data_IF_096021733540
#
_entry.id   IF_096021733540
#
_cell.length_a   1.000
_cell.length_b   1.000
_cell.length_c   1.000
_cell.angle_alpha   90.00
_cell.angle_beta   90.00
_cell.angle_gamma   90.00
#
_symmetry.space_group_name_H-M   'P 1'
#
loop_
_entity.id
_entity.type
_entity.pdbx_description
1 polymer ?
#
# COMPACT_ATOMS: atom_id res chain seq x y z
N UNK A 1 -6.84 -9.61 27.81
CA UNK A 1 -5.63 -7.91 27.78
C UNK A 1 -4.87 -8.64 26.35
N UNK A 2 -5.16 -7.78 25.24
CA UNK A 2 -4.40 -8.28 24.03
C UNK A 2 -2.87 -7.91 24.14
N UNK A 3 -2.01 -8.61 24.45
CA UNK A 3 -0.80 -8.84 24.26
C UNK A 3 -0.20 -9.20 22.97
N UNK A 4 0.61 -8.29 22.64
CA UNK A 4 1.03 -8.10 21.07
C UNK A 4 2.57 -9.68 21.32
N UNK A 5 2.56 -10.26 20.63
CA UNK A 5 3.70 -11.39 21.16
C UNK A 5 5.05 -11.02 20.08
N UNK A 6 4.59 -10.35 19.02
CA UNK A 6 5.88 -10.22 18.44
C UNK A 6 5.91 -8.13 18.41
N UNK A 7 5.97 -7.51 18.92
CA UNK A 7 5.77 -6.23 18.64
C UNK A 7 6.71 -5.47 17.72
N UNK A 8 7.72 -6.46 16.94
CA UNK A 8 8.40 -6.07 15.88
C UNK A 8 7.87 -6.07 14.84
N UNK A 9 6.94 -7.64 14.50
CA UNK A 9 6.00 -7.79 13.21
C UNK A 9 4.75 -7.15 13.09
N UNK A 10 4.67 -6.83 14.28
CA UNK A 10 3.28 -5.49 14.63
C UNK A 10 3.59 -4.74 13.64
N UNK A 11 4.73 -3.52 14.35
CA UNK A 11 5.33 -2.18 13.45
C UNK A 11 5.53 -2.73 11.72
N UNK A 12 6.29 -3.50 11.48
CA UNK A 12 6.25 -4.27 10.44
C UNK A 12 4.98 -4.28 9.35
N UNK A 13 4.27 -4.65 9.91
CA UNK A 13 2.74 -4.48 9.27
C UNK A 13 2.17 -3.37 9.23
N UNK A 14 2.37 -2.37 10.24
CA UNK A 14 1.63 -0.98 10.20
C UNK A 14 2.60 -0.36 9.45
N UNK A 15 3.69 -0.05 9.41
CA UNK A 15 4.87 -0.15 7.95
C UNK A 15 4.41 -0.46 6.84
N UNK A 16 3.81 -1.90 6.52
CA UNK A 16 3.27 -1.89 4.92
C UNK A 16 1.73 -1.48 4.87
N UNK A 17 1.33 -1.34 5.93
CA UNK A 17 -0.36 -0.38 5.73
C UNK A 17 0.24 1.10 5.51
N UNK A 18 1.02 1.52 6.10
CA UNK A 18 1.35 3.31 6.29
C UNK A 18 2.14 3.71 4.55
N UNK A 19 2.97 2.94 4.20
CA UNK A 19 3.05 2.62 2.89
C UNK A 19 2.41 2.41 1.72
N UNK A 20 1.69 1.63 2.02
CA UNK A 20 0.49 1.09 1.11
C UNK A 20 -0.08 2.48 0.95
N UNK A 21 -0.70 2.72 2.27
CA UNK A 21 -1.75 3.61 1.79
C UNK A 21 -1.59 4.80 1.27
N UNK A 22 -0.31 5.37 1.49
CA UNK A 22 0.51 6.76 0.88
C UNK A 22 0.81 6.49 -0.08
N UNK A 23 1.28 5.23 -1.08
CA UNK A 23 1.94 5.05 -2.57
C UNK A 23 0.56 4.77 -3.20
N UNK A 24 -0.44 4.60 -2.36
CA UNK A 24 -1.82 4.76 -3.07
C UNK A 24 -3.04 6.19 -3.05
N UNK A 25 -2.67 6.87 -2.20
CA UNK A 25 -3.06 8.26 -2.02
C UNK A 25 -2.43 9.09 -3.06
N UNK A 26 -1.19 8.71 -3.24
CA UNK A 26 -0.30 9.82 -4.23
C UNK A 26 -0.92 9.41 -5.59
N UNK A 27 -1.50 8.47 -5.55
CA UNK A 27 -1.42 7.24 -7.16
C UNK A 27 -2.62 7.74 -7.49
N UNK A 28 -3.59 8.52 -6.60
CA UNK A 28 -5.07 8.93 -6.71
C UNK A 28 -4.73 10.38 -7.63
N UNK A 29 -3.62 10.89 -7.79
CA UNK A 29 -3.87 12.36 -8.26
C UNK A 29 -3.14 11.93 -9.51
N UNK A 30 -3.02 10.62 -9.96
CA UNK A 30 -2.14 10.22 -11.18
C UNK A 30 -3.58 9.17 -12.38
N UNK A 31 -3.46 9.98 -13.78
CA UNK A 31 -4.26 8.99 -14.36
C UNK A 31 -3.94 7.65 -14.35
N UNK A 32 -5.16 6.94 -14.07
CA UNK A 32 -5.03 5.27 -14.03
C UNK A 32 -4.58 4.63 -15.52
N UNK A 33 -5.22 5.10 -16.84
CA UNK A 33 -5.07 4.74 -17.47
C UNK A 33 -5.53 3.89 -18.01
N UNK A 34 -5.40 2.66 -18.84
CA UNK A 34 -6.32 1.72 -19.27
C UNK A 34 -4.90 0.38 -18.83
N UNK A 35 -5.58 -0.95 -18.96
CA UNK A 35 -4.41 -1.96 -18.59
C UNK A 35 -3.76 -2.43 -19.74
N UNK A 36 -3.78 -1.75 -20.87
CA UNK A 36 -3.11 -2.12 -22.33
C UNK A 36 -1.76 -0.71 -22.08
N UNK A 37 -2.44 0.18 -21.87
CA UNK A 37 -1.42 1.76 -21.85
C UNK A 37 -1.46 2.09 -20.07
N UNK A 38 -0.90 1.27 -19.16
CA UNK A 38 -0.89 1.76 -17.85
C UNK A 38 -0.30 3.39 -17.54
N UNK A 39 -1.27 3.71 -17.11
CA UNK A 39 -0.64 5.36 -16.82
C UNK A 39 0.37 5.66 -15.20
N UNK A 40 0.62 6.42 -15.40
CA UNK A 40 1.57 6.34 -14.14
C UNK A 40 1.35 6.01 -12.55
N UNK A 41 -0.38 6.58 -12.71
CA UNK A 41 -0.87 5.67 -11.39
C UNK A 41 -0.98 4.44 -11.19
N UNK A 42 -1.00 3.72 -11.95
CA UNK A 42 -1.53 2.03 -11.93
C UNK A 42 -0.98 1.65 -10.97
N UNK A 43 0.84 1.83 -11.46
CA UNK A 43 2.08 0.90 -10.61
C UNK A 43 2.23 1.15 -8.85
N UNK A 44 1.82 2.11 -8.64
CA UNK A 44 1.91 2.83 -7.48
C UNK A 44 0.48 2.55 -6.78
N UNK A 45 -0.70 2.25 -7.71
CA UNK A 45 -2.16 2.29 -6.83
C UNK A 45 -2.05 0.79 -6.61
N UNK A 46 -1.65 -0.44 -7.83
CA UNK A 46 -1.43 -1.50 -7.50
C UNK A 46 -0.35 -2.15 -6.27
N UNK A 47 0.50 -1.48 -6.16
CA UNK A 47 1.68 -1.87 -5.33
C UNK A 47 1.23 -1.38 -3.78
N UNK A 48 -0.01 -0.16 -3.80
CA UNK A 48 -0.22 0.37 -2.64
C UNK A 48 -1.21 -0.63 -1.97
N UNK A 49 -1.93 -0.98 -2.70
CA UNK A 49 -3.23 -2.26 -2.32
C UNK A 49 -2.77 -3.41 -1.50
N UNK A 50 -1.08 -4.03 -2.23
CA UNK A 50 -0.85 -5.57 -1.91
C UNK A 50 0.43 -5.16 -0.80
N UNK A 51 0.54 -3.87 -0.69
CA UNK A 51 1.33 -3.34 0.61
C UNK A 51 0.42 -2.83 1.94
N UNK A 52 -0.64 -2.60 1.90
CA UNK A 52 -1.53 -2.52 2.90
C UNK A 52 -2.60 -4.15 3.04
N UNK A 53 -2.42 -4.72 1.99
CA UNK A 53 -2.86 -5.99 2.60
C UNK A 53 -2.38 -6.96 3.19
N UNK A 54 -0.57 -6.85 2.81
CA UNK A 54 0.18 -7.17 3.69
C UNK A 54 0.81 -7.24 4.94
N UNK A 55 0.44 -6.08 4.99
CA UNK A 55 0.73 -4.93 6.63
C UNK A 55 -0.66 -5.77 7.31
#
# INVERSE_FOLDING_TARGET
MVRIRHPKDFWAGVLFIAFGLTAFGIALNYPWGTASRMGPGYFPRVLGLILASLG
#
